data_IF_862975635160
#
_entry.id   IF_862975635160
#
_cell.length_a   1.000
_cell.length_b   1.000
_cell.length_c   1.000
_cell.angle_alpha   90.00
_cell.angle_beta   90.00
_cell.angle_gamma   90.00
#
_symmetry.space_group_name_H-M   'P 1'
#
loop_
_entity.id
_entity.type
_entity.pdbx_description
1 polymer ?
#
# COMPACT_ATOMS: atom_id res chain seq x y z
N UNK A 1 -28.97 -10.02 -41.92
CA UNK A 1 -29.14 -8.10 -42.45
C UNK A 1 -28.77 -7.53 -41.00
N UNK A 2 -27.04 -6.84 -41.17
CA UNK A 2 -26.89 -5.74 -39.92
C UNK A 2 -27.62 -4.51 -39.65
N UNK A 3 -27.83 -4.52 -38.54
CA UNK A 3 -28.78 -3.45 -38.50
C UNK A 3 -27.69 -2.39 -38.46
N UNK A 4 -27.69 -1.40 -39.33
CA UNK A 4 -26.91 0.18 -39.30
C UNK A 4 -27.04 0.89 -38.10
N UNK A 5 -26.34 0.96 -37.46
CA UNK A 5 -26.30 1.78 -36.01
C UNK A 5 -26.46 3.45 -36.98
N UNK A 6 -27.70 4.30 -36.41
CA UNK A 6 -28.01 5.62 -37.05
C UNK A 6 -26.79 6.50 -36.47
N UNK A 7 -26.75 7.24 -37.81
CA UNK A 7 -25.59 8.35 -37.72
C UNK A 7 -25.73 9.22 -36.45
N UNK A 8 -26.87 8.94 -35.98
CA UNK A 8 -27.49 9.95 -34.45
C UNK A 8 -26.31 9.65 -33.64
N UNK A 9 -26.81 7.97 -33.09
CA UNK A 9 -25.70 7.45 -32.56
C UNK A 9 -24.01 7.91 -32.50
N UNK A 10 -23.83 7.46 -33.74
CA UNK A 10 -22.45 7.37 -34.14
C UNK A 10 -21.64 9.32 -33.54
N UNK A 11 -22.47 9.97 -34.18
CA UNK A 11 -22.44 11.94 -33.56
C UNK A 11 -22.44 11.66 -31.86
N UNK A 12 -23.27 11.09 -31.16
CA UNK A 12 -23.87 11.16 -30.02
C UNK A 12 -22.13 10.28 -29.40
N UNK A 13 -21.50 9.25 -29.43
CA UNK A 13 -20.23 8.67 -29.47
C UNK A 13 -19.20 9.47 -29.52
N UNK A 14 -19.01 9.96 -30.86
CA UNK A 14 -18.09 10.91 -30.99
C UNK A 14 -17.65 12.15 -29.94
N UNK A 15 -18.59 12.44 -29.98
CA UNK A 15 -18.51 14.02 -29.40
C UNK A 15 -18.55 13.33 -27.72
N UNK A 16 -19.18 12.27 -26.87
CA UNK A 16 -18.86 11.28 -25.53
C UNK A 16 -16.81 11.43 -25.61
N UNK A 17 -16.38 10.67 -26.73
CA UNK A 17 -15.18 10.55 -26.72
C UNK A 17 -13.79 11.69 -26.82
N UNK A 18 -14.80 12.80 -27.65
CA UNK A 18 -13.93 14.26 -27.87
C UNK A 18 -13.93 14.53 -26.85
N UNK A 19 -15.07 14.91 -25.61
CA UNK A 19 -15.34 15.66 -24.56
C UNK A 19 -14.34 14.68 -23.53
N UNK A 20 -13.97 13.62 -23.17
CA UNK A 20 -13.10 12.38 -22.70
C UNK A 20 -11.62 12.97 -22.59
N UNK A 21 -11.10 12.83 -24.09
CA UNK A 21 -9.94 13.50 -24.57
C UNK A 21 -9.95 14.53 -24.04
N UNK A 22 -10.30 16.01 -24.07
CA UNK A 22 -10.21 17.43 -23.75
C UNK A 22 -9.65 17.69 -22.54
N UNK A 23 -11.11 16.66 -21.79
CA UNK A 23 -11.02 16.92 -20.04
C UNK A 23 -9.80 15.98 -19.83
N UNK A 24 -9.32 15.28 -20.50
CA UNK A 24 -8.19 14.84 -19.90
C UNK A 24 -7.03 15.28 -19.90
N UNK A 25 -6.71 16.10 -20.96
CA UNK A 25 -5.76 16.93 -21.52
C UNK A 25 -5.57 18.35 -20.54
N UNK A 26 -6.80 18.89 -20.11
CA UNK A 26 -7.26 19.74 -19.24
C UNK A 26 -6.72 19.31 -17.48
N UNK A 27 -6.51 18.03 -17.32
CA UNK A 27 -5.52 17.44 -16.27
C UNK A 27 -4.46 17.45 -16.22
N UNK A 28 -4.01 17.15 -17.28
CA UNK A 28 -2.56 16.81 -17.58
C UNK A 28 -2.19 18.26 -17.75
N UNK A 29 -2.54 19.47 -18.67
CA UNK A 29 -1.81 20.92 -18.11
C UNK A 29 -2.20 21.47 -16.79
N UNK A 30 -3.00 20.92 -15.98
CA UNK A 30 -3.06 21.87 -14.48
C UNK A 30 -2.37 20.87 -14.04
N UNK A 31 -1.92 19.43 -13.99
CA UNK A 31 -0.68 19.39 -13.26
C UNK A 31 1.15 19.54 -13.62
N UNK A 32 0.64 20.09 -14.84
CA UNK A 32 2.18 20.93 -15.55
C UNK A 32 1.97 22.16 -14.90
N UNK A 33 0.99 22.50 -14.86
CA UNK A 33 0.97 24.21 -14.47
C UNK A 33 1.08 24.07 -12.32
N UNK A 34 0.64 23.10 -12.11
CA UNK A 34 1.14 22.96 -10.53
C UNK A 34 2.58 22.35 -10.11
N UNK A 35 2.98 21.94 -11.41
CA UNK A 35 4.56 21.51 -11.02
C UNK A 35 5.40 22.59 -11.44
N UNK A 36 4.92 23.60 -12.28
CA UNK A 36 6.13 24.74 -12.65
C UNK A 36 5.72 25.95 -11.46
N UNK A 37 4.40 26.05 -10.87
CA UNK A 37 4.35 26.88 -9.57
C UNK A 37 5.23 26.46 -8.48
N UNK A 38 5.29 24.80 -8.31
CA UNK A 38 6.49 23.83 -7.27
C UNK A 38 7.86 24.30 -7.89
N UNK A 39 8.42 24.56 -8.82
CA UNK A 39 9.68 24.76 -9.12
C UNK A 39 9.97 26.37 -9.30
N UNK A 40 8.95 27.33 -9.05
CA UNK A 40 8.95 28.75 -9.12
C UNK A 40 8.85 29.25 -7.75
N UNK A 41 7.85 28.07 -7.03
CA UNK A 41 8.26 28.33 -5.25
C UNK A 41 9.28 27.86 -4.56
N UNK A 42 10.22 27.27 -5.61
CA UNK A 42 11.45 26.31 -4.67
C UNK A 42 12.96 27.72 -4.79
N UNK A 43 12.51 28.29 -6.14
CA UNK A 43 13.50 29.48 -6.06
C UNK A 43 13.06 30.63 -5.33
N UNK A 44 12.38 30.39 -4.83
CA UNK A 44 11.69 31.94 -3.98
C UNK A 44 12.34 31.91 -2.57
N UNK A 45 13.24 30.76 -2.28
CA UNK A 45 13.20 30.98 -0.72
C UNK A 45 14.75 30.39 -0.75
N UNK A 46 15.85 31.12 -1.24
CA UNK A 46 16.78 31.13 -0.35
C UNK A 46 17.49 32.27 -0.54
N UNK A 47 17.51 33.04 0.87
CA UNK A 47 18.21 34.34 1.03
C UNK A 47 19.81 34.48 1.21
N UNK A 48 20.39 33.25 1.22
CA UNK A 48 22.14 33.35 1.04
C UNK A 48 22.83 32.53 -0.33
N UNK A 49 23.20 32.95 -0.78
CA UNK A 49 24.53 32.44 -1.30
C UNK A 49 24.39 32.35 -2.96
N UNK A 50 25.25 33.16 -3.14
CA UNK A 50 26.36 33.52 -4.39
C UNK A 50 27.10 34.72 -5.04
N UNK A 51 27.55 34.96 -4.48
CA UNK A 51 28.81 35.85 -4.98
C UNK A 51 29.73 34.66 -4.79
N UNK A 52 30.35 33.92 -6.16
CA UNK A 52 31.73 33.30 -6.81
C UNK A 52 31.36 33.41 -8.44
N UNK A 53 32.11 34.36 -8.70
CA UNK A 53 32.12 34.56 -10.48
C UNK A 53 33.27 33.43 -10.85
N UNK A 54 32.90 32.43 -11.97
CA UNK A 54 33.68 31.87 -12.16
C UNK A 54 34.12 32.56 -13.83
N UNK A 55 35.54 32.72 -13.65
CA UNK A 55 36.00 33.19 -15.03
C UNK A 55 37.25 32.30 -15.12
N UNK A 56 37.41 31.93 -16.17
CA UNK A 56 38.40 31.01 -17.06
C UNK A 56 39.92 31.91 -17.40
N UNK A 57 40.43 30.97 -17.27
CA UNK A 57 42.21 30.44 -17.79
C UNK A 57 42.97 31.60 -17.44
N UNK A 58 44.12 31.65 -16.77
CA UNK A 58 45.28 31.79 -17.71
C UNK A 58 46.58 32.52 -16.25
N UNK A 59 47.68 31.30 -16.40
CA UNK A 59 49.11 32.19 -16.16
C UNK A 59 49.68 32.11 -14.85
N UNK A 60 50.37 31.42 -14.22
CA UNK A 60 51.50 31.67 -13.76
C UNK A 60 52.23 31.93 -12.04
N UNK A 61 53.22 31.36 -11.93
CA UNK A 61 54.08 31.31 -11.21
C UNK A 61 54.07 31.36 -9.69
N UNK A 62 55.12 31.30 -9.00
CA UNK A 62 55.87 30.95 -7.29
C UNK A 62 55.36 31.23 -6.33
N UNK A 63 55.09 30.18 -5.86
CA UNK A 63 56.20 29.92 -4.67
C UNK A 63 56.28 29.77 -3.00
N UNK A 64 55.88 29.71 -2.16
CA UNK A 64 56.84 29.52 -0.78
C UNK A 64 55.83 28.86 0.14
N UNK A 65 56.43 27.55 0.57
CA UNK A 65 56.15 26.91 1.78
C UNK A 65 57.17 27.95 2.60
N UNK A 66 57.28 28.23 4.16
CA UNK A 66 57.32 26.67 5.42
C UNK A 66 56.69 26.21 6.38
N UNK A 67 56.09 25.25 7.15
CA UNK A 67 56.77 25.12 8.22
C UNK A 67 55.91 25.57 9.19
N UNK A 68 55.51 25.21 10.44
CA UNK A 68 55.97 23.76 11.16
C UNK A 68 54.81 23.57 12.61
N UNK A 69 54.36 22.28 12.90
CA UNK A 69 54.23 22.22 14.35
C UNK A 69 53.41 22.28 15.06
N UNK A 70 52.02 21.45 16.02
CA UNK A 70 51.95 21.02 17.07
C UNK A 70 50.99 21.20 17.96
N UNK A 71 50.45 19.37 18.15
CA UNK A 71 49.99 19.14 19.07
C UNK A 71 48.49 19.93 19.93
N UNK A 72 47.48 19.32 20.44
CA UNK A 72 46.63 18.83 20.74
C UNK A 72 44.96 18.53 21.11
N UNK A 73 44.89 17.52 21.58
CA UNK A 73 43.39 17.03 21.69
C UNK A 73 42.73 18.13 22.63
N UNK A 74 41.35 18.16 22.36
CA UNK A 74 40.41 18.17 22.95
C UNK A 74 38.56 18.63 22.52
N UNK A 75 38.03 17.82 23.19
CA UNK A 75 36.45 17.58 22.70
C UNK A 75 35.80 18.41 23.56
N UNK A 76 34.92 19.35 22.87
CA UNK A 76 33.97 20.10 23.82
C UNK A 76 32.50 19.63 23.93
N UNK A 77 31.76 19.26 24.85
CA UNK A 77 30.57 18.57 25.24
C UNK A 77 29.41 19.42 25.18
N UNK A 78 27.91 18.64 24.86
CA UNK A 78 26.66 19.42 24.81
C UNK A 78 25.93 19.90 26.14
N UNK A 79 25.23 20.91 25.62
CA UNK A 79 24.54 21.58 26.93
C UNK A 79 23.41 20.62 27.77
N UNK A 80 23.44 20.89 28.35
CA UNK A 80 22.22 20.05 29.31
C UNK A 80 21.24 20.89 29.95
N UNK A 81 19.65 20.78 29.71
CA UNK A 81 19.14 22.16 30.13
C UNK A 81 18.34 20.94 31.68
N UNK A 82 18.44 22.27 32.33
CA UNK A 82 18.10 21.76 33.96
C UNK A 82 17.14 22.26 33.83
N UNK A 83 15.92 21.17 35.10
CA UNK A 83 14.94 21.08 35.35
C UNK A 83 14.47 21.91 36.61
N UNK A 84 13.67 22.72 36.32
CA UNK A 84 13.20 23.49 37.62
C UNK A 84 11.74 23.42 38.44
N UNK A 85 11.92 23.35 39.83
CA UNK A 85 10.39 22.24 40.07
C UNK A 85 9.91 23.68 40.79
N UNK A 86 8.60 23.40 41.33
CA UNK A 86 7.26 23.79 41.79
C UNK A 86 6.27 25.43 40.81
N UNK A 87 5.24 24.69 40.11
CA UNK A 87 3.85 25.04 40.29
C UNK A 87 3.04 26.24 40.79
N UNK A 88 2.80 26.54 39.92
CA UNK A 88 1.13 27.04 39.83
C UNK A 88 0.45 27.38 38.89
N UNK A 89 -0.84 26.67 38.80
CA UNK A 89 -1.94 27.02 38.19
C UNK A 89 -2.14 28.00 36.72
N UNK A 90 -2.53 27.71 35.57
CA UNK A 90 -3.78 27.94 34.61
C UNK A 90 -4.11 26.90 33.74
N UNK A 91 -5.50 25.91 34.01
CA UNK A 91 -5.79 25.48 32.93
C UNK A 91 -7.04 26.10 31.94
N UNK A 92 -6.49 26.31 31.19
CA UNK A 92 -7.83 27.08 30.05
C UNK A 92 -8.87 25.46 29.98
N UNK A 93 -10.00 26.47 30.25
CA UNK A 93 -11.56 26.04 30.39
C UNK A 93 -11.69 25.09 28.79
N UNK A 94 -12.51 23.92 28.88
CA UNK A 94 -13.27 23.23 28.28
C UNK A 94 -14.82 23.54 28.33
N UNK A 95 -15.46 24.31 27.26
CA UNK A 95 -16.65 24.05 27.00
C UNK A 95 -17.26 22.65 26.66
N UNK A 96 -17.87 21.53 27.63
CA UNK A 96 -18.64 20.75 27.41
C UNK A 96 -20.37 21.88 26.27
N UNK A 97 -20.49 21.35 25.65
CA UNK A 97 -22.08 20.84 25.27
C UNK A 97 -22.57 20.27 23.54
N UNK A 98 -22.97 19.49 24.03
CA UNK A 98 -23.88 18.86 22.77
C UNK A 98 -23.79 17.54 22.16
N UNK A 99 -24.06 16.80 22.54
CA UNK A 99 -24.73 15.25 21.64
C UNK A 99 -25.87 15.88 20.23
N UNK A 100 -25.21 15.44 19.44
CA UNK A 100 -26.00 15.60 17.70
C UNK A 100 -26.25 14.34 17.47
N UNK A 101 -28.00 14.37 17.01
CA UNK A 101 -28.33 13.24 16.93
C UNK A 101 -28.14 12.45 15.67
N UNK A 102 -28.19 11.28 15.85
CA UNK A 102 -28.14 9.99 14.63
C UNK A 102 -29.31 10.25 14.18
N UNK A 103 -28.83 11.02 12.75
CA UNK A 103 -29.82 11.09 11.63
C UNK A 103 -30.16 10.24 10.69
N UNK A 104 -31.07 9.27 11.09
CA UNK A 104 -31.72 8.28 10.14
C UNK A 104 -32.47 9.01 9.17
N UNK A 105 -31.99 8.42 7.77
CA UNK A 105 -32.43 9.04 6.34
C UNK A 105 -31.53 8.78 5.39
N UNK A 106 -31.23 7.88 5.19
CA UNK A 106 -30.71 7.59 3.74
C UNK A 106 -31.68 6.20 3.05
N UNK A 107 -32.61 7.04 1.81
CA UNK A 107 -33.59 5.68 1.31
C UNK A 107 -32.83 4.65 0.89
N UNK A 108 -33.83 3.85 0.22
CA UNK A 108 -33.58 2.18 0.34
C UNK A 108 -33.58 2.94 -1.48
N UNK A 109 -32.23 2.25 -1.70
CA UNK A 109 -32.13 1.54 -3.22
C UNK A 109 -32.15 0.07 -3.06
N UNK A 110 -33.14 -0.73 -3.28
CA UNK A 110 -33.10 -2.38 -3.45
C UNK A 110 -32.41 -2.63 -4.67
N UNK A 111 -31.06 -2.96 -4.20
CA UNK A 111 -30.81 -4.06 -5.33
C UNK A 111 -31.23 -5.55 -4.87
N UNK A 112 -31.89 -6.14 -5.54
CA UNK A 112 -32.18 -7.73 -4.87
C UNK A 112 -30.55 -8.51 -4.78
N UNK A 113 -30.21 -8.84 -3.93
CA UNK A 113 -29.42 -10.00 -3.73
C UNK A 113 -30.10 -11.49 -2.64
N UNK A 114 -30.26 -12.27 -3.75
CA UNK A 114 -30.47 -14.05 -2.98
C UNK A 114 -30.34 -14.04 -2.10
N UNK A 115 -30.64 -14.87 -1.41
CA UNK A 115 -30.28 -15.80 -0.25
C UNK A 115 -29.07 -16.24 -0.63
N UNK A 116 -28.04 -15.81 0.55
CA UNK A 116 -26.77 -16.79 0.89
C UNK A 116 -27.00 -16.25 2.44
N UNK A 117 -26.61 -18.31 2.90
CA UNK A 117 -26.49 -18.28 4.00
C UNK A 117 -25.51 -17.90 4.84
N UNK A 118 -25.44 -17.63 6.46
CA UNK A 118 -25.07 -17.00 7.28
C UNK A 118 -23.84 -16.77 6.91
N UNK A 119 -23.36 -15.94 6.95
CA UNK A 119 -21.12 -15.52 6.73
C UNK A 119 -21.53 -14.45 8.06
N UNK A 120 -20.35 -14.69 8.67
CA UNK A 120 -20.08 -13.79 10.14
C UNK A 120 -19.57 -12.38 9.70
N UNK A 121 -19.97 -11.75 10.04
CA UNK A 121 -19.20 -10.18 9.80
C UNK A 121 -18.53 -10.11 9.45
N UNK A 122 -17.17 -10.66 10.09
CA UNK A 122 -16.10 -10.41 10.09
C UNK A 122 -15.61 -10.83 8.53
N UNK A 123 -16.16 -11.74 7.67
CA UNK A 123 -15.31 -12.43 6.51
C UNK A 123 -16.33 -11.70 5.31
N UNK A 124 -16.89 -10.56 5.52
CA UNK A 124 -17.60 -10.09 4.64
C UNK A 124 -16.70 -8.83 4.23
N UNK A 125 -16.27 -8.63 4.37
CA UNK A 125 -15.24 -7.00 3.63
C UNK A 125 -13.79 -7.42 3.22
N UNK A 126 -13.62 -8.60 3.38
CA UNK A 126 -12.18 -9.49 2.80
C UNK A 126 -12.46 -9.81 1.79
N UNK A 127 -14.30 -10.55 1.68
CA UNK A 127 -14.59 -11.15 0.23
C UNK A 127 -14.58 -10.24 -0.72
N UNK A 128 -14.57 -8.90 -0.63
CA UNK A 128 -15.01 -8.60 -1.75
C UNK A 128 -14.05 -8.50 -3.44
N UNK A 129 -12.83 -8.96 -3.11
CA UNK A 129 -12.27 -9.18 -4.34
C UNK A 129 -12.47 -10.61 -4.75
N UNK A 130 -13.51 -11.72 -3.66
CA UNK A 130 -13.35 -12.95 -4.26
C UNK A 130 -14.36 -13.35 -5.38
N UNK A 131 -14.02 -13.67 -6.88
CA UNK A 131 -14.49 -13.57 -7.76
C UNK A 131 -15.80 -14.59 -7.91
N UNK A 132 -16.80 -14.83 -8.34
CA UNK A 132 -18.27 -15.45 -8.47
C UNK A 132 -17.25 -17.25 -8.97
N UNK A 133 -16.46 -17.43 -9.39
CA UNK A 133 -15.91 -18.11 -10.17
C UNK A 133 -15.57 -19.30 -9.63
N UNK A 134 -15.48 -18.85 -7.70
CA UNK A 134 -14.64 -20.17 -6.98
C UNK A 134 -15.19 -21.55 -7.28
N UNK A 135 -16.57 -21.40 -6.95
CA UNK A 135 -17.01 -23.10 -7.93
C UNK A 135 -16.46 -23.87 -8.93
N UNK A 136 -16.19 -23.41 -9.66
CA UNK A 136 -15.53 -23.93 -11.12
C UNK A 136 -14.32 -24.30 -10.99
N UNK A 137 -13.09 -23.24 -10.14
CA UNK A 137 -11.50 -23.85 -9.86
C UNK A 137 -11.74 -24.49 -8.81
N UNK A 138 -12.44 -24.95 -8.00
CA UNK A 138 -12.68 -26.26 -6.82
C UNK A 138 -12.50 -27.68 -7.74
N UNK A 139 -13.22 -27.57 -8.63
CA UNK A 139 -13.15 -28.62 -9.46
C UNK A 139 -12.44 -28.78 -11.09
N UNK A 140 -11.43 -27.79 -11.13
CA UNK A 140 -10.43 -27.73 -11.80
C UNK A 140 -8.88 -28.55 -11.44
N UNK A 141 -8.59 -28.47 -9.72
CA UNK A 141 -7.31 -28.46 -9.24
C UNK A 141 -6.79 -30.22 -9.03
N UNK A 142 -6.96 -30.61 -10.63
CA UNK A 142 -6.66 -32.04 -10.61
C UNK A 142 -5.07 -32.30 -10.42
N UNK A 143 -4.57 -31.51 -10.31
CA UNK A 143 -2.71 -31.32 -10.41
C UNK A 143 -2.08 -30.16 -9.55
N UNK A 144 -1.97 -30.03 -8.23
CA UNK A 144 -1.66 -28.94 -7.90
C UNK A 144 -0.55 -28.51 -8.28
N UNK A 145 0.30 -29.05 -8.65
CA UNK A 145 1.90 -28.78 -9.37
C UNK A 145 1.94 -27.81 -10.38
N UNK A 146 1.39 -28.55 -11.03
CA UNK A 146 0.86 -27.61 -12.58
C UNK A 146 -0.28 -26.24 -12.32
N UNK A 147 -0.85 -26.26 -11.40
CA UNK A 147 -1.75 -24.96 -10.73
C UNK A 147 -0.97 -24.24 -10.27
N UNK A 148 -0.19 -24.10 -9.54
CA UNK A 148 0.44 -23.76 -8.43
C UNK A 148 1.86 -23.06 -9.59
N UNK A 149 2.50 -23.51 -10.33
CA UNK A 149 3.39 -22.89 -11.52
C UNK A 149 2.66 -21.79 -12.65
N UNK A 150 1.43 -22.00 -12.68
CA UNK A 150 0.49 -21.33 -13.83
C UNK A 150 -0.19 -20.01 -12.34
N UNK A 151 -0.49 -20.40 -11.59
CA UNK A 151 -0.31 -19.26 -10.52
C UNK A 151 0.71 -18.10 -10.32
N UNK A 152 2.31 -18.97 -10.57
CA UNK A 152 3.12 -18.02 -10.05
C UNK A 152 3.01 -17.22 -11.36
N UNK A 153 3.47 -17.63 -12.31
CA UNK A 153 3.62 -17.18 -14.14
C UNK A 153 2.73 -15.86 -13.89
N UNK A 154 1.00 -15.98 -13.98
CA UNK A 154 0.37 -15.47 -14.00
C UNK A 154 0.38 -14.00 -13.18
N UNK A 155 0.94 -14.50 -11.67
CA UNK A 155 1.14 -13.16 -10.60
C UNK A 155 2.57 -12.91 -11.35
N UNK A 156 3.22 -12.95 -12.27
CA UNK A 156 4.71 -12.29 -12.53
C UNK A 156 4.35 -11.37 -13.64
N UNK A 157 3.11 -11.88 -14.94
CA UNK A 157 2.48 -10.99 -15.18
C UNK A 157 2.61 -9.25 -15.13
N UNK A 158 2.69 -8.54 -15.82
CA UNK A 158 2.55 -6.83 -15.70
C UNK A 158 0.95 -6.13 -15.96
N UNK A 159 -0.01 -7.31 -16.73
CA UNK A 159 -1.49 -6.70 -16.53
C UNK A 159 -2.24 -7.30 -15.00
N UNK A 160 -2.77 -6.64 -14.90
CA UNK A 160 -3.33 -6.97 -13.39
C UNK A 160 -4.30 -7.79 -13.46
N UNK A 161 -5.47 -7.91 -14.63
CA UNK A 161 -6.32 -9.00 -14.50
C UNK A 161 -5.45 -10.48 -14.35
N UNK A 162 -4.40 -10.46 -14.96
CA UNK A 162 -3.90 -11.78 -14.86
C UNK A 162 -3.34 -12.21 -13.84
N UNK A 163 -2.79 -10.86 -13.10
CA UNK A 163 -2.33 -10.81 -11.59
C UNK A 163 -3.40 -11.18 -10.54
N UNK A 164 -4.29 -10.71 -10.82
CA UNK A 164 -5.56 -11.22 -10.05
C UNK A 164 -6.11 -12.88 -10.20
N UNK A 165 -6.42 -12.78 -11.38
CA UNK A 165 -6.63 -14.08 -11.64
C UNK A 165 -5.58 -15.40 -11.15
N UNK A 166 -4.17 -15.03 -11.05
CA UNK A 166 -3.23 -16.22 -10.42
C UNK A 166 -3.03 -15.86 -8.75
N UNK A 167 -3.86 -14.40 -8.35
CA UNK A 167 -3.36 -14.53 -6.56
C UNK A 167 -4.86 -15.43 -6.35
N UNK A 168 -6.14 -15.51 -7.29
CA UNK A 168 -6.91 -16.22 -7.12
C UNK A 168 -7.23 -17.55 -7.33
N UNK A 169 -6.24 -18.22 -8.06
CA UNK A 169 -5.57 -19.42 -7.90
C UNK A 169 -4.91 -19.75 -6.73
N UNK A 170 -4.00 -19.06 -6.53
CA UNK A 170 -2.86 -19.23 -5.51
C UNK A 170 -4.45 -19.42 -4.47
N UNK A 171 -5.34 -18.79 -3.95
CA UNK A 171 -5.62 -18.90 -2.75
C UNK A 171 -6.92 -20.12 -2.76
N UNK A 172 -7.12 -20.45 -3.75
CA UNK A 172 -7.56 -22.18 -3.67
C UNK A 172 -6.71 -22.86 -3.63
N UNK A 173 -5.64 -22.93 -4.17
CA UNK A 173 -4.51 -23.70 -3.47
C UNK A 173 -4.34 -23.82 -1.99
N UNK A 174 -3.98 -22.57 -1.56
CA UNK A 174 -4.18 -22.17 -0.26
C UNK A 174 -4.41 -22.94 0.75
N UNK A 175 -6.18 -22.80 0.67
CA UNK A 175 -7.40 -23.86 0.66
C UNK A 175 -7.28 -24.80 0.44
N UNK A 176 -6.61 -25.69 -0.36
CA UNK A 176 -7.10 -27.08 -0.76
C UNK A 176 -5.96 -28.34 -0.52
N UNK A 177 -4.92 -27.03 -0.91
CA UNK A 177 -3.40 -28.03 -0.46
C UNK A 177 -2.40 -27.19 -0.01
N UNK A 178 -2.57 -26.56 1.22
CA UNK A 178 -1.56 -26.00 1.54
C UNK A 178 -0.42 -26.35 2.12
N UNK A 179 0.26 -27.99 1.55
CA UNK A 179 1.52 -28.73 1.68
C UNK A 179 2.18 -27.98 0.59
N UNK A 180 1.52 -28.23 -0.74
CA UNK A 180 2.44 -27.41 -1.92
C UNK A 180 2.52 -25.85 -1.83
N UNK A 181 2.10 -25.48 -0.85
CA UNK A 181 2.10 -23.85 -0.34
C UNK A 181 3.39 -23.66 0.26
N UNK A 182 3.46 -24.31 1.62
CA UNK A 182 4.20 -24.64 2.38
C UNK A 182 5.50 -25.27 1.71
N UNK A 183 6.14 -26.29 0.90
CA UNK A 183 7.36 -26.38 0.18
C UNK A 183 7.61 -25.26 -0.30
N UNK A 184 7.08 -24.37 -1.00
CA UNK A 184 7.70 -22.86 -1.82
C UNK A 184 6.88 -21.79 -0.74
N UNK A 185 7.19 -22.02 0.07
CA UNK A 185 6.62 -20.76 0.93
C UNK A 185 7.22 -19.64 1.43
N UNK A 186 8.40 -19.30 1.43
CA UNK A 186 9.32 -18.16 1.38
C UNK A 186 8.69 -17.38 -0.35
N UNK A 187 8.93 -18.32 -1.34
CA UNK A 187 8.96 -17.49 -2.73
C UNK A 187 7.64 -16.91 -3.22
N UNK A 188 6.29 -17.50 -2.80
CA UNK A 188 5.21 -17.19 -2.42
C UNK A 188 5.17 -16.00 -1.38
N UNK A 189 5.48 -15.93 -0.76
CA UNK A 189 5.90 -14.70 0.22
C UNK A 189 6.47 -13.54 -0.60
N UNK A 190 7.54 -13.87 -0.64
CA UNK A 190 8.48 -12.73 -1.55
C UNK A 190 7.46 -11.95 -2.88
N UNK A 191 6.58 -12.82 -3.58
CA UNK A 191 5.87 -12.22 -4.69
C UNK A 191 4.64 -11.52 -4.17
N UNK A 192 3.99 -12.42 -2.74
CA UNK A 192 2.85 -11.43 -2.09
C UNK A 192 3.53 -10.29 -1.66
N UNK A 193 4.60 -10.25 -1.05
CA UNK A 193 5.38 -8.55 -0.50
C UNK A 193 5.40 -7.63 -1.44
N UNK A 194 5.43 -7.92 -2.95
CA UNK A 194 5.88 -7.17 -3.96
C UNK A 194 3.92 -6.68 -4.25
N UNK A 195 3.13 -7.64 -3.91
CA UNK A 195 1.52 -7.31 -5.03
C UNK A 195 1.20 -6.16 -4.16
N UNK A 196 1.64 -6.78 -2.36
CA UNK A 196 1.24 -5.59 -1.47
C UNK A 196 1.44 -4.29 -2.01
N UNK A 197 2.87 -3.59 -2.24
CA UNK A 197 3.48 -2.57 -2.41
C UNK A 197 2.51 -2.16 -3.97
N UNK A 198 1.70 -3.04 -4.69
CA UNK A 198 1.41 -2.32 -6.11
C UNK A 198 0.49 -1.58 -6.10
N UNK A 199 0.95 -0.47 -7.11
CA UNK A 199 0.04 1.10 -7.38
C UNK A 199 -1.22 0.78 -7.53
N UNK A 200 -1.82 -0.56 -7.84
CA UNK A 200 -2.99 -0.83 -8.38
C UNK A 200 -3.94 -1.91 -7.11
N UNK A 201 -4.70 -0.44 -6.32
CA UNK A 201 -5.25 -1.06 -4.98
C UNK A 201 -6.04 -2.13 -4.98
N UNK A 202 -6.69 -2.53 -6.22
CA UNK A 202 -6.86 -3.64 -6.28
C UNK A 202 -5.89 -4.90 -6.45
N UNK A 203 -5.04 -5.01 -7.22
CA UNK A 203 -3.80 -6.35 -6.75
C UNK A 203 -3.49 -6.00 -5.38
N UNK A 204 -3.20 -4.97 -4.89
CA UNK A 204 -2.69 -4.77 -3.75
C UNK A 204 -3.89 -5.65 -2.39
N UNK A 205 -4.93 -5.16 -2.11
CA UNK A 205 -6.03 -5.65 -1.74
C UNK A 205 -5.81 -7.47 -1.84
N UNK A 206 -6.10 -7.66 -3.20
CA UNK A 206 -6.02 -8.87 -3.39
C UNK A 206 -5.25 -9.57 -2.68
N UNK A 207 -3.91 -9.57 -2.74
CA UNK A 207 -2.53 -9.80 -2.42
C UNK A 207 -2.65 -9.38 -1.20
N UNK A 208 -3.05 -8.83 -0.10
CA UNK A 208 -3.29 -9.00 1.46
C UNK A 208 -4.63 -9.71 1.53
N UNK A 209 -5.18 -10.24 0.97
CA UNK A 209 -6.39 -11.26 1.01
C UNK A 209 -5.95 -12.68 0.91
N UNK A 210 -4.79 -12.66 -0.02
CA UNK A 210 -3.90 -14.04 -0.31
C UNK A 210 -3.47 -13.70 1.40
N UNK A 211 -2.54 -13.11 1.80
CA UNK A 211 -2.16 -13.22 3.02
C UNK A 211 -3.27 -13.85 4.24
N UNK A 212 -4.30 -13.18 4.61
CA UNK A 212 -5.26 -13.77 5.46
C UNK A 212 -5.49 -15.41 5.33
N UNK A 213 -5.85 -15.73 3.71
CA UNK A 213 -6.04 -17.52 3.65
C UNK A 213 -4.76 -17.55 4.18
N UNK A 214 -3.74 -17.44 3.88
CA UNK A 214 -2.09 -18.05 4.09
C UNK A 214 -2.58 -18.32 5.81
N UNK A 215 -2.45 -17.07 6.20
CA UNK A 215 -2.35 -17.09 8.03
C UNK A 215 -3.40 -18.30 8.62
N UNK A 216 -5.16 -18.46 7.68
CA UNK A 216 -5.75 -18.66 8.26
C UNK A 216 -5.27 -20.59 7.82
N UNK A 217 -4.98 -20.89 6.87
CA UNK A 217 -4.76 -22.09 6.18
C UNK A 217 -3.21 -23.13 6.71
N UNK A 218 -2.38 -22.30 6.81
CA UNK A 218 -1.29 -22.64 6.83
C UNK A 218 -0.48 -22.44 8.21
N UNK A 219 -0.84 -21.44 9.48
CA UNK A 219 -1.13 -21.23 10.53
C UNK A 219 0.45 -21.47 10.90
N UNK A 220 1.10 -21.65 12.01
CA UNK A 220 2.39 -21.99 12.56
C UNK A 220 3.25 -21.93 11.02
N UNK A 221 2.78 -22.91 9.73
CA UNK A 221 3.94 -23.03 8.88
C UNK A 221 4.29 -21.38 8.72
N UNK A 222 3.26 -20.75 8.67
CA UNK A 222 3.55 -18.79 8.34
C UNK A 222 4.54 -18.41 9.40
N UNK A 223 4.96 -18.88 10.27
CA UNK A 223 5.83 -18.49 11.60
C UNK A 223 7.27 -17.85 11.31
N UNK A 224 7.92 -18.65 10.25
CA UNK A 224 9.54 -18.60 9.92
C UNK A 224 9.32 -17.20 8.99
N UNK A 225 8.25 -16.68 8.36
CA UNK A 225 7.98 -15.60 6.99
C UNK A 225 7.15 -14.46 8.07
N UNK A 226 6.61 -14.26 9.05
CA UNK A 226 5.82 -13.48 9.71
C UNK A 226 6.61 -12.30 9.75
N UNK A 227 8.35 -11.92 10.17
CA UNK A 227 8.37 -11.20 10.36
C UNK A 227 8.38 -10.02 9.03
N UNK A 228 9.10 -10.61 8.27
CA UNK A 228 8.86 -10.11 7.03
C UNK A 228 7.81 -9.01 6.34
N UNK A 229 7.08 -10.19 6.62
CA UNK A 229 5.45 -10.30 6.08
C UNK A 229 4.73 -9.38 6.88
N UNK A 230 4.60 -9.11 7.75
CA UNK A 230 4.22 -8.13 8.90
C UNK A 230 4.44 -6.85 8.86
N UNK A 231 5.99 -6.98 9.01
CA UNK A 231 6.65 -5.60 8.27
C UNK A 231 5.86 -4.82 7.05
N UNK A 232 5.84 -5.68 5.69
CA UNK A 232 5.41 -4.85 4.93
C UNK A 232 3.99 -4.16 4.48
N UNK A 233 2.68 -5.28 5.69
CA UNK A 233 1.85 -4.99 5.56
C UNK A 233 1.61 -3.53 6.27
N UNK A 234 2.71 -3.58 7.47
CA UNK A 234 2.70 -2.43 8.73
C UNK A 234 3.09 -0.89 7.75
N UNK A 235 4.08 -1.20 6.85
CA UNK A 235 4.58 0.06 6.52
C UNK A 235 3.63 0.57 5.14
N UNK A 236 3.42 -0.88 4.30
CA UNK A 236 1.93 -0.35 3.36
C UNK A 236 0.97 0.48 3.74
N UNK A 237 0.69 -0.11 5.09
CA UNK A 237 -0.66 0.67 6.10
C UNK A 237 -0.40 2.15 6.60
N UNK A 238 0.89 2.10 6.87
CA UNK A 238 1.22 3.67 7.11
C UNK A 238 1.15 4.48 5.84
N UNK A 239 1.64 4.26 4.78
CA UNK A 239 1.26 5.00 3.44
C UNK A 239 -0.17 5.07 2.80
N UNK A 240 -0.76 4.50 2.88
CA UNK A 240 -1.92 4.13 2.11
C UNK A 240 -3.00 4.35 3.50
N UNK A 241 -4.37 4.51 2.10
CA UNK A 241 -5.77 5.18 2.47
C UNK A 241 -6.40 4.12 3.84
N UNK A 242 -7.52 4.12 4.20
CA UNK A 242 -7.99 3.94 5.29
C UNK A 242 -8.48 3.20 5.21
N UNK A 243 -9.52 2.55 3.48
CA UNK A 243 -9.57 1.22 2.90
C UNK A 243 -8.67 0.12 3.65
N UNK A 244 -7.16 0.47 2.78
CA UNK A 244 -6.37 -0.93 2.71
C UNK A 244 -5.81 -0.72 4.57
N UNK A 245 -5.64 0.30 5.16
CA UNK A 245 -5.75 0.25 7.07
C UNK A 245 -6.35 -1.01 7.57
N UNK A 246 -8.04 -0.63 7.49
CA UNK A 246 -8.61 -1.37 7.73
C UNK A 246 -8.92 -2.88 7.48
N UNK A 247 -8.39 -2.86 5.87
CA UNK A 247 -8.39 -4.24 5.54
C UNK A 247 -6.94 -4.89 5.76
N UNK A 248 -5.81 -4.30 6.61
CA UNK A 248 -4.39 -4.79 7.13
C UNK A 248 -4.41 -5.10 8.70
N UNK A 249 -5.44 -4.13 9.16
CA UNK A 249 -5.94 -4.41 10.63
C UNK A 249 -6.58 -5.59 10.68
N UNK A 250 -7.85 -6.34 9.90
CA UNK A 250 -8.34 -7.18 9.89
C UNK A 250 -7.31 -8.21 9.65
N UNK A 251 -6.63 -8.49 8.60
CA UNK A 251 -5.27 -9.10 8.21
C UNK A 251 -4.55 -9.95 9.22
N UNK A 252 -4.00 -8.49 10.15
CA UNK A 252 -3.27 -8.74 11.33
C UNK A 252 -4.14 -9.33 12.43
N UNK A 253 -5.42 -9.10 12.48
CA UNK A 253 -6.34 -10.15 13.28
C UNK A 253 -6.11 -11.71 13.19
N UNK A 254 -6.58 -11.62 12.23
CA UNK A 254 -6.63 -12.68 11.24
C UNK A 254 -4.97 -13.82 11.77
N UNK A 255 -4.05 -12.50 11.15
CA UNK A 255 -2.64 -13.75 11.84
C UNK A 255 -2.43 -13.68 13.34
N UNK A 256 -2.89 -12.79 14.11
CA UNK A 256 -2.80 -13.19 15.61
C UNK A 256 -3.70 -14.74 15.71
N UNK A 257 -4.97 -14.59 15.41
CA UNK A 257 -6.25 -15.58 15.54
C UNK A 257 -5.35 -17.05 15.21
N UNK A 258 -4.42 -17.01 14.37
CA UNK A 258 -4.31 -18.64 13.46
C UNK A 258 -3.14 -18.71 13.93
N UNK A 259 -1.97 -17.84 13.95
CA UNK A 259 -0.32 -18.27 14.29
C UNK A 259 -0.04 -18.36 15.63
N UNK A 260 1.41 -19.06 16.00
CA UNK A 260 1.75 -19.39 17.34
C UNK A 260 2.02 -17.61 17.89
N UNK A 261 1.16 -16.92 19.14
CA UNK A 261 1.07 -16.11 20.32
C UNK A 261 2.58 -15.38 20.35
N UNK A 262 3.74 -16.49 20.65
CA UNK A 262 5.07 -15.91 21.12
C UNK A 262 5.39 -15.31 19.31
N UNK A 263 5.03 -15.51 18.73
CA UNK A 263 6.17 -15.31 16.87
C UNK A 263 5.07 -13.88 16.27
N UNK A 264 3.71 -14.01 16.47
CA UNK A 264 2.62 -12.74 16.00
C UNK A 264 3.42 -11.93 17.13
N UNK A 265 3.71 -11.31 18.76
CA UNK A 265 3.74 -10.47 19.29
C UNK A 265 5.37 -10.28 19.01
N UNK A 266 6.63 -11.07 18.41
CA UNK A 266 7.62 -10.59 18.12
C UNK A 266 7.62 -10.13 16.60
N UNK A 267 7.08 -10.55 15.86
CA UNK A 267 6.87 -9.54 14.27
C UNK A 267 5.79 -8.74 14.61
N UNK A 268 5.14 -8.57 15.28
CA UNK A 268 4.10 -6.67 15.59
C UNK A 268 5.27 -5.92 16.19
N UNK A 269 5.79 -6.32 17.37
CA UNK A 269 7.73 -5.45 18.05
C UNK A 269 8.43 -5.15 16.46
N UNK A 270 8.53 -5.96 15.92
CA UNK A 270 9.72 -5.82 14.79
C UNK A 270 8.87 -4.91 13.93
N UNK A 271 7.51 -5.47 13.58
CA UNK A 271 7.13 -4.32 12.30
C UNK A 271 6.99 -2.83 12.54
N UNK A 272 6.80 -2.68 13.85
CA UNK A 272 6.33 -1.33 14.80
C UNK A 272 5.23 -0.89 14.54
N UNK A 273 4.29 -1.93 15.59
CA UNK A 273 2.93 -2.19 15.76
C UNK A 273 2.21 -1.45 16.95
#
# INVERSE_FOLDING_TARGET
>A
MGQSLSASFRLRVQQKTQEKIEQKERRRQDRENRSRQQEININSDNPYDNDIPISSTSTSRYSSQPDLTTINNDVPPTPRRQIDPNINAILPNFPSQHRFRVSKNFMARSQTFNNRRDIPANEQHLAFNRPLSEDRIVDQIRNPDHVYREAMESISNDDWEQKCSGLHLLQALIAQYPDTITQNLHQVVLILIQEVKNLRSQVARFALSTFCDMFKYLKRNMDIELDITVKAIIQKSAESNEFFRSDAEKCLQMMVDNVTLQKALQALIAGGA
#
